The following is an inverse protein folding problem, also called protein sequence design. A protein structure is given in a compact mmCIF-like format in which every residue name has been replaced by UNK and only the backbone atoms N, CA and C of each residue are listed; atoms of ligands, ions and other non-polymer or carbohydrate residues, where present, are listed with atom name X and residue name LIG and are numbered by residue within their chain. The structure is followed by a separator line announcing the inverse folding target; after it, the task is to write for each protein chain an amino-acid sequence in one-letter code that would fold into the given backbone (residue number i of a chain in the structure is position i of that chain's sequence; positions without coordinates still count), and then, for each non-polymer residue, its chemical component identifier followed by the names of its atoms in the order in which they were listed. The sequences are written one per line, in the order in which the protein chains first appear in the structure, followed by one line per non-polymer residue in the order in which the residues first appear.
data_IF_380158179434
#
_entry.id   IF_380158179434
#
_cell.length_a   1.000
_cell.length_b   1.000
_cell.length_c   1.000
_cell.angle_alpha   90.00
_cell.angle_beta   90.00
_cell.angle_gamma   90.00
#
_symmetry.space_group_name_H-M   'P 1'
#
loop_
_entity.id
_entity.type
_entity.pdbx_description
1 polymer ?
#
# COMPACT_ATOMS: atom_id res chain seq x y z
N UNK A 1 11.95 -13.17 -4.97
CA UNK A 1 11.60 -12.76 -6.36
C UNK A 1 10.65 -11.06 -6.29
N UNK A 2 11.42 -10.93 -7.41
CA UNK A 2 11.16 -9.72 -7.61
C UNK A 2 9.80 -9.49 -8.39
N UNK A 3 8.73 -9.04 -7.75
CA UNK A 3 7.57 -8.74 -8.82
C UNK A 3 7.41 -7.98 -9.44
N UNK A 4 8.83 -7.25 -9.78
CA UNK A 4 8.31 -6.40 -11.37
C UNK A 4 10.01 -6.06 -11.59
N UNK A 5 9.98 -7.27 -12.48
CA UNK A 5 11.39 -6.58 -13.20
C UNK A 5 11.02 -5.89 -14.58
N UNK A 6 10.49 -4.77 -14.25
CA UNK A 6 11.00 -3.16 -14.68
C UNK A 6 11.55 -2.54 -15.23
N UNK A 7 12.70 -2.01 -15.61
CA UNK A 7 13.32 -1.21 -15.73
C UNK A 7 12.99 -0.18 -14.77
N UNK A 8 13.51 0.78 -13.85
CA UNK A 8 13.22 2.15 -13.58
C UNK A 8 12.19 3.04 -14.55
N UNK A 9 12.74 2.67 -15.94
CA UNK A 9 12.08 3.14 -17.30
C UNK A 9 11.24 2.47 -17.52
N UNK A 10 10.52 1.47 -17.15
CA UNK A 10 9.64 1.67 -17.94
C UNK A 10 8.10 1.18 -16.54
N UNK A 11 8.69 1.22 -15.57
CA UNK A 11 8.25 1.37 -14.40
C UNK A 11 7.45 3.06 -14.19
N UNK A 12 8.15 4.20 -14.91
CA UNK A 12 8.06 5.15 -15.00
C UNK A 12 7.06 5.69 -16.41
N UNK A 13 7.22 4.92 -17.22
CA UNK A 13 6.55 4.72 -18.90
C UNK A 13 5.26 4.62 -18.77
N UNK A 14 5.04 2.84 -17.73
CA UNK A 14 4.07 2.69 -17.43
C UNK A 14 3.07 3.62 -16.19
N UNK A 15 3.82 4.13 -15.09
CA UNK A 15 3.14 5.37 -14.42
C UNK A 15 2.37 6.43 -15.00
N UNK A 16 3.47 6.82 -15.91
CA UNK A 16 2.45 8.01 -17.02
C UNK A 16 1.35 7.79 -17.63
N UNK A 17 1.46 6.75 -18.56
CA UNK A 17 0.44 6.28 -19.02
C UNK A 17 -1.07 6.01 -18.33
N UNK A 18 -0.36 5.26 -17.51
CA UNK A 18 -1.73 4.74 -16.37
C UNK A 18 -2.04 6.50 -15.73
N UNK A 19 -1.46 7.43 -15.23
CA UNK A 19 -2.22 8.65 -14.45
C UNK A 19 -3.08 9.14 -16.03
N UNK A 20 -2.91 9.41 -16.98
CA UNK A 20 -3.59 10.11 -18.10
C UNK A 20 -4.81 9.17 -17.95
N UNK A 21 -5.19 8.24 -17.43
CA UNK A 21 -6.23 7.10 -17.61
C UNK A 21 -6.87 7.59 -16.48
N UNK A 22 -6.15 7.70 -15.27
CA UNK A 22 -6.61 7.87 -13.92
C UNK A 22 -7.18 9.23 -13.52
N UNK A 23 -6.81 9.87 -14.37
CA UNK A 23 -6.72 11.64 -14.47
C UNK A 23 -8.67 11.72 -14.80
N UNK A 24 -8.91 10.96 -16.00
CA UNK A 24 -10.06 11.32 -16.93
C UNK A 24 -11.37 10.01 -16.33
N UNK A 25 -10.88 9.51 -14.74
CA UNK A 25 -12.16 8.43 -14.35
C UNK A 25 -12.79 9.55 -14.08
N UNK A 26 -14.33 9.39 -13.55
CA UNK A 26 -15.30 9.48 -12.71
C UNK A 26 -15.38 9.03 -11.03
N UNK A 27 -15.16 9.80 -10.33
CA UNK A 27 -14.83 9.96 -8.73
C UNK A 27 -15.76 8.56 -8.29
N UNK A 28 -16.44 8.37 -9.09
CA UNK A 28 -17.35 6.94 -8.75
C UNK A 28 -16.02 5.81 -9.02
N UNK A 29 -15.77 5.93 -9.80
CA UNK A 29 -15.15 4.66 -10.58
C UNK A 29 -13.41 4.83 -9.74
N UNK A 30 -12.83 6.07 -9.16
CA UNK A 30 -11.97 5.94 -8.23
C UNK A 30 -12.62 5.30 -6.86
N UNK A 31 -13.21 5.81 -6.57
CA UNK A 31 -13.88 5.31 -5.34
C UNK A 31 -14.07 3.82 -4.94
N UNK A 32 -14.97 3.35 -6.16
CA UNK A 32 -15.08 1.81 -6.34
C UNK A 32 -13.30 1.12 -5.74
N UNK A 33 -12.43 1.82 -6.91
CA UNK A 33 -11.46 1.46 -6.68
C UNK A 33 -10.82 0.82 -5.18
N UNK A 34 -11.12 2.09 -4.46
CA UNK A 34 -10.50 2.54 -3.10
C UNK A 34 -11.41 1.33 -2.22
N UNK A 35 -12.55 1.04 -2.48
CA UNK A 35 -13.59 0.22 -1.76
C UNK A 35 -13.01 -0.85 -2.17
N UNK A 36 -12.74 -1.50 -3.18
CA UNK A 36 -12.16 -2.90 -3.59
C UNK A 36 -10.79 -3.46 -3.00
N UNK A 37 -10.20 -2.21 -2.57
CA UNK A 37 -8.29 -2.37 -2.03
C UNK A 37 -8.82 -2.63 -0.80
N UNK A 38 -9.72 -1.44 -0.14
CA UNK A 38 -9.67 -2.01 1.40
C UNK A 38 -9.97 -3.36 1.53
N UNK A 39 -11.23 -4.00 0.49
CA UNK A 39 -11.84 -4.90 0.85
C UNK A 39 -10.62 -6.08 0.69
N UNK A 40 -9.61 -6.26 -0.49
CA UNK A 40 -8.66 -7.02 -0.25
C UNK A 40 -7.72 -6.94 0.69
N UNK A 41 -7.12 -6.11 0.96
CA UNK A 41 -6.51 -5.86 2.23
C UNK A 41 -7.23 -6.55 3.36
N UNK A 42 -8.28 -6.56 3.85
CA UNK A 42 -9.33 -6.67 4.52
C UNK A 42 -9.21 -8.17 4.91
N UNK A 43 -9.51 -9.11 3.67
CA UNK A 43 -9.29 -10.55 3.01
C UNK A 43 -8.37 -11.45 3.51
N UNK A 44 -7.10 -10.26 3.14
CA UNK A 44 -5.51 -10.93 2.93
C UNK A 44 -5.25 -10.73 4.24
N UNK A 45 -5.65 -10.07 5.24
CA UNK A 45 -4.76 -9.31 6.55
C UNK A 45 -3.88 -10.26 7.24
N UNK A 46 -4.32 -11.85 7.62
CA UNK A 46 -3.29 -12.85 7.68
C UNK A 46 -2.18 -12.95 7.24
N UNK A 47 -2.29 -13.13 5.72
CA UNK A 47 -1.27 -12.92 5.37
C UNK A 47 -0.35 -12.00 4.55
N UNK A 48 -0.50 -10.74 5.11
CA UNK A 48 -0.10 -9.64 5.06
C UNK A 48 0.86 -9.46 6.23
N UNK A 49 0.06 -9.66 7.60
CA UNK A 49 0.90 -9.55 8.60
C UNK A 49 1.78 -11.02 8.42
N UNK A 50 1.58 -12.48 8.25
CA UNK A 50 2.52 -13.12 8.48
C UNK A 50 3.49 -12.75 7.64
N UNK A 51 3.93 -11.88 6.14
CA UNK A 51 4.60 -11.72 5.42
C UNK A 51 5.44 -10.71 6.20
N UNK A 52 4.80 -9.57 7.05
CA UNK A 52 5.02 -8.15 7.34
C UNK A 52 6.36 -9.21 8.71
N UNK A 53 6.18 -9.77 9.58
CA UNK A 53 6.34 -10.64 10.54
C UNK A 53 8.16 -11.63 9.88
N UNK A 54 7.62 -12.06 8.81
CA UNK A 54 9.13 -12.56 8.35
C UNK A 54 10.19 -10.90 7.87
N UNK A 55 9.39 -10.01 7.34
CA UNK A 55 10.48 -8.72 6.97
C UNK A 55 11.21 -7.87 8.10
N UNK A 56 9.95 -7.98 9.17
CA UNK A 56 10.75 -7.10 10.45
C UNK A 56 11.37 -8.35 11.23
N UNK A 57 11.97 -9.80 11.06
CA UNK A 57 13.19 -10.16 11.54
C UNK A 57 14.10 -10.10 10.97
N UNK A 58 14.08 -9.62 9.12
CA UNK A 58 15.16 -9.44 9.08
C UNK A 58 15.54 -8.32 9.46
N UNK A 59 14.88 -7.17 9.64
CA UNK A 59 15.01 -5.91 9.60
C UNK A 59 15.19 -5.54 11.58
N UNK A 60 15.09 -6.61 11.76
CA UNK A 60 15.94 -6.81 13.50
C UNK A 60 17.34 -6.69 13.19
N UNK A 61 17.31 -7.70 12.49
CA UNK A 61 19.18 -7.70 12.30
C UNK A 61 19.65 -6.65 11.72
N UNK A 62 19.50 -6.33 10.92
CA UNK A 62 19.88 -4.86 10.40
C UNK A 62 20.01 -3.73 11.48
N UNK A 63 18.70 -3.53 11.93
CA UNK A 63 18.83 -2.51 13.16
C UNK A 63 19.43 -2.78 14.39
N UNK A 64 19.74 -4.09 14.85
CA UNK A 64 20.91 -4.53 15.56
C UNK A 64 22.03 -4.04 15.47
N UNK A 65 22.17 -4.15 13.80
CA UNK A 65 24.01 -3.77 13.39
C UNK A 65 23.28 -1.63 13.25
N UNK A 66 23.14 -1.54 13.52
CA UNK A 66 22.56 0.20 13.33
C UNK A 66 22.14 0.87 12.06
N UNK A 67 22.13 -0.24 10.88
CA UNK A 67 21.82 0.39 9.68
C UNK A 67 20.30 0.88 9.56
N UNK A 68 19.77 0.33 10.39
CA UNK A 68 17.85 0.42 10.29
C UNK A 68 17.11 1.25 11.10
N UNK A 69 16.31 1.91 11.14
CA UNK A 69 15.17 2.20 12.47
C UNK A 69 13.80 1.21 12.02
N UNK A 70 13.19 0.81 12.77
CA UNK A 70 12.49 -0.19 13.15
C UNK A 70 10.65 1.01 13.12
N UNK A 71 10.48 0.80 11.60
CA UNK A 71 9.22 1.33 11.55
C UNK A 71 8.02 0.83 10.48
N UNK A 72 8.42 -0.90 10.78
CA UNK A 72 8.02 -1.52 9.66
C UNK A 72 6.74 -2.78 10.49
N UNK A 73 6.81 -2.53 11.85
CA UNK A 73 5.57 -3.75 12.66
C UNK A 73 4.40 -2.78 12.24
N UNK A 74 3.56 -3.80 11.25
CA UNK A 74 1.95 -3.53 11.39
C UNK A 74 0.96 -3.97 12.10
N UNK A 75 1.41 -4.81 12.65
CA UNK A 75 1.01 -5.77 13.64
C UNK A 75 0.73 -5.34 15.19
N UNK A 76 1.38 -3.81 15.47
CA UNK A 76 1.20 -2.77 16.33
C UNK A 76 -0.47 -2.21 16.49
N UNK A 77 -0.60 -2.48 17.40
CA UNK A 77 -2.22 -1.62 17.86
C UNK A 77 -2.78 -1.08 17.15
N UNK A 78 -4.01 -1.10 16.64
CA UNK A 78 -4.44 -0.11 15.70
C UNK A 78 -3.88 0.87 14.39
N UNK A 79 -2.74 -0.23 14.62
CA UNK A 79 -1.20 0.35 13.03
C UNK A 79 -2.71 -0.23 11.45
N UNK A 80 -2.95 -1.24 11.67
CA UNK A 80 -3.94 -1.77 11.05
C UNK A 80 -5.56 -1.15 10.21
N UNK A 81 -5.94 -1.14 11.57
CA UNK A 81 -7.10 -0.79 11.38
C UNK A 81 -6.81 1.01 10.89
N UNK A 82 -6.26 1.59 11.46
CA UNK A 82 -5.83 3.04 11.01
C UNK A 82 -5.35 3.34 9.52
N UNK A 83 -4.91 1.90 8.89
CA UNK A 83 -4.58 1.81 7.59
C UNK A 83 -5.69 2.22 6.93
N UNK A 84 -6.21 0.62 7.12
CA UNK A 84 -7.89 0.49 6.43
C UNK A 84 -8.39 1.65 6.23
N UNK A 85 -8.97 2.45 7.99
CA UNK A 85 -9.64 3.31 8.01
C UNK A 85 -9.12 4.67 6.71
N UNK A 86 -7.95 4.75 6.92
CA UNK A 86 -7.03 5.99 5.79
C UNK A 86 -7.80 5.96 4.12
N UNK A 87 -7.76 4.31 3.60
CA UNK A 87 -8.17 4.44 2.63
C UNK A 87 -9.86 4.82 2.50
N UNK A 88 -10.87 4.78 3.37
CA UNK A 88 -12.07 4.59 3.61
C UNK A 88 -12.38 6.68 3.46
N UNK A 89 -11.56 7.36 4.62
CA UNK A 89 -11.45 8.87 5.16
C UNK A 89 -10.57 9.73 3.36
N UNK A 90 -10.19 8.63 2.64
CA UNK A 90 -9.60 9.02 1.28
C UNK A 90 -11.10 9.28 0.41
N UNK A 91 -11.60 8.10 0.69
CA UNK A 91 -12.42 7.76 -0.76
C UNK A 91 -13.91 8.50 -0.64
N UNK A 92 -13.94 9.05 0.72
CA UNK A 92 -15.39 9.62 1.32
C UNK A 92 -15.04 11.28 0.91
N UNK A 93 -13.58 11.75 0.98
CA UNK A 93 -13.27 13.02 0.69
C UNK A 93 -14.15 13.70 -0.95
N UNK A 94 -14.56 14.78 -1.18
CA UNK A 94 -15.23 15.64 -2.30
C UNK A 94 -14.21 15.69 -2.92
N UNK A 95 -14.21 15.97 -4.24
CA UNK A 95 -13.22 15.54 -5.67
C UNK A 95 -12.58 17.15 -5.55
N UNK A 96 -11.50 17.72 -5.35
CA UNK A 96 -10.79 18.76 -5.62
C UNK A 96 -11.17 19.41 -6.19
N UNK A 97 -11.92 18.85 -7.85
CA UNK A 97 -11.98 19.42 -9.27
C UNK A 97 -10.77 19.76 -9.81
#
# INVERSE_FOLDING_TARGET
MSLTNALPEDAARGAKSASHILATLPTASRNQALTAIHDALLQNKDEILAANARDLELARKEAEDGRLSLRLDLGKKGKWEDMLKGIMDVRDLEDPG
#
